data_IF_635911718386
#
_entry.id   IF_635911718386
#
_cell.length_a   1.000
_cell.length_b   1.000
_cell.length_c   1.000
_cell.angle_alpha   90.00
_cell.angle_beta   90.00
_cell.angle_gamma   90.00
#
_symmetry.space_group_name_H-M   'P 1'
#
loop_
_entity.id
_entity.type
_entity.pdbx_description
1 polymer ?
#
# COMPACT_ATOMS: atom_id res chain seq x y z
N UNK A 1 10.44 5.06 -10.53
CA UNK A 1 9.32 3.93 -10.48
C UNK A 1 9.82 2.95 -8.67
N UNK A 2 10.40 2.46 -8.76
CA UNK A 2 10.80 1.83 -7.64
C UNK A 2 10.61 2.39 -5.98
N UNK A 3 11.03 3.61 -5.79
CA UNK A 3 11.12 3.94 -4.47
C UNK A 3 9.13 4.19 -3.87
N UNK A 4 8.28 4.11 -4.83
CA UNK A 4 7.03 4.26 -4.75
C UNK A 4 6.31 3.16 -4.31
N UNK A 5 6.73 2.14 -4.76
CA UNK A 5 6.52 0.51 -4.14
C UNK A 5 7.20 0.06 -2.99
N UNK A 6 8.25 0.21 -3.06
CA UNK A 6 8.89 0.23 -1.93
C UNK A 6 7.94 1.18 -0.29
N UNK A 7 7.74 2.69 -0.48
CA UNK A 7 6.91 3.38 0.18
C UNK A 7 5.68 2.71 0.83
N UNK A 8 4.92 2.62 -0.48
CA UNK A 8 3.62 1.42 -0.61
C UNK A 8 3.91 0.18 0.85
N UNK A 9 4.71 -0.91 0.19
CA UNK A 9 5.37 -1.72 1.28
C UNK A 9 5.29 -1.94 2.40
N UNK A 10 6.45 -0.54 2.54
CA UNK A 10 6.76 0.23 4.44
C UNK A 10 5.29 0.11 5.20
N UNK A 11 4.80 1.19 4.73
CA UNK A 11 3.47 2.28 5.03
C UNK A 11 2.61 0.70 5.29
N UNK A 12 1.97 -0.54 4.48
CA UNK A 12 1.41 -1.49 4.77
C UNK A 12 2.05 -2.54 6.06
N UNK A 13 3.48 -2.68 5.84
CA UNK A 13 4.14 -3.39 7.08
C UNK A 13 4.08 -2.60 8.45
N UNK A 14 4.44 -1.57 8.30
CA UNK A 14 4.34 -0.72 9.51
C UNK A 14 2.96 -0.55 10.17
N UNK A 15 2.12 -0.51 10.12
CA UNK A 15 0.53 -0.22 10.36
C UNK A 15 -0.14 -1.49 10.32
N UNK A 16 0.75 -3.02 9.59
CA UNK A 16 -0.37 -4.24 9.83
C UNK A 16 -1.67 -4.33 8.66
N UNK A 17 -2.10 -3.54 8.54
CA UNK A 17 -3.08 -2.97 7.54
C UNK A 17 -3.48 -1.62 7.05
N UNK A 18 -3.89 -1.25 6.19
CA UNK A 18 -4.54 0.01 5.82
C UNK A 18 -4.99 -0.08 4.68
N UNK A 19 -5.80 1.28 4.53
CA UNK A 19 -6.75 1.06 3.47
C UNK A 19 -6.33 2.04 2.47
N UNK A 20 -6.78 2.24 1.35
CA UNK A 20 -6.14 3.21 0.41
C UNK A 20 -6.28 4.29 0.89
N UNK A 21 -6.95 5.14 1.15
CA UNK A 21 -7.03 6.68 1.73
C UNK A 21 -6.06 6.93 2.59
N UNK A 22 -6.18 5.90 3.88
CA UNK A 22 -4.67 6.29 4.71
C UNK A 22 -3.20 5.95 3.99
N UNK A 23 -3.28 4.92 2.97
CA UNK A 23 -2.26 4.96 2.00
C UNK A 23 -2.11 6.36 1.55
N UNK A 24 -2.78 7.06 0.36
CA UNK A 24 -2.46 7.84 0.11
C UNK A 24 -1.95 9.19 0.97
N UNK A 25 -2.96 9.55 2.00
CA UNK A 25 -2.58 10.60 3.01
C UNK A 25 -0.79 10.39 3.40
N UNK A 26 -0.82 9.26 3.90
CA UNK A 26 0.70 8.88 4.19
C UNK A 26 2.02 9.04 3.02
N UNK A 27 1.59 8.59 2.02
CA UNK A 27 2.09 8.79 0.71
C UNK A 27 2.65 10.34 0.28
N UNK A 28 1.64 10.87 0.75
CA UNK A 28 1.42 12.38 0.19
C UNK A 28 2.22 13.50 1.63
N UNK A 29 2.05 13.20 2.56
CA UNK A 29 3.05 13.73 3.42
C UNK A 29 4.62 13.07 3.49
N UNK A 30 4.89 12.09 2.94
CA UNK A 30 6.50 11.52 2.96
C UNK A 30 6.81 12.37 1.45
N UNK A 31 6.04 12.04 0.41
CA UNK A 31 6.36 12.44 -1.17
C UNK A 31 6.50 14.46 -1.31
N UNK A 32 5.75 14.84 -0.28
CA UNK A 32 5.86 16.23 -0.48
C UNK A 32 4.42 16.61 -1.51
N UNK A 33 3.90 15.61 -2.04
CA UNK A 33 3.48 15.66 -3.65
C UNK A 33 2.09 14.56 -3.32
N UNK A 34 0.56 14.79 -4.09
CA UNK A 34 -0.22 14.02 -4.19
C UNK A 34 0.34 12.74 -5.04
N UNK A 35 -0.59 12.01 -4.97
CA UNK A 35 0.15 10.19 -5.85
C UNK A 35 -1.66 10.16 -6.34
N UNK A 36 -1.59 9.86 -7.78
CA UNK A 36 -2.61 9.28 -8.13
C UNK A 36 -3.10 7.80 -7.36
N UNK A 37 -4.17 8.07 -6.87
CA UNK A 37 -5.12 6.51 -6.52
C UNK A 37 -4.87 5.04 -7.79
N UNK A 38 -4.65 5.58 -8.98
CA UNK A 38 -4.60 4.19 -9.99
C UNK A 38 -3.34 4.18 -9.97
N UNK A 39 -2.31 4.87 -9.34
CA UNK A 39 -0.89 4.59 -9.38
C UNK A 39 -0.60 3.56 -8.25
N UNK A 40 -1.31 4.08 -6.96
CA UNK A 40 -1.30 3.36 -6.21
C UNK A 40 -1.77 1.81 -6.01
N UNK A 41 -3.26 1.87 -6.52
CA UNK A 41 -3.77 0.91 -7.06
C UNK A 41 -3.06 -0.28 -7.97
N UNK A 42 -1.80 0.41 -8.35
CA UNK A 42 -1.55 -0.51 -9.66
C UNK A 42 0.07 -1.07 -8.55
N UNK A 43 0.39 -0.22 -8.01
CA UNK A 43 1.55 -0.85 -6.87
C UNK A 43 1.31 -2.06 -6.14
N UNK A 44 0.04 -1.73 -5.45
CA UNK A 44 -0.98 -2.69 -4.52
C UNK A 44 -0.82 -3.97 -5.01
N UNK A 45 -1.67 -4.26 -6.34
CA UNK A 45 -1.78 -5.14 -7.21
C UNK A 45 -0.81 -5.98 -7.57
N UNK A 46 0.61 -4.92 -8.10
CA UNK A 46 1.45 -5.73 -8.40
C UNK A 46 2.43 -6.47 -6.67
N UNK A 47 2.31 -5.81 -5.52
CA UNK A 47 2.67 -6.65 -4.46
C UNK A 47 2.19 -7.66 -4.14
N UNK A 48 0.41 -7.52 -3.94
CA UNK A 48 -0.06 -8.05 -3.92
C UNK A 48 0.30 -10.18 -5.36
N UNK A 49 0.14 -9.66 -6.36
CA UNK A 49 0.78 -10.94 -7.16
C UNK A 49 2.21 -11.48 -6.53
N UNK A 50 3.10 -10.56 -6.32
CA UNK A 50 4.25 -10.97 -5.13
C UNK A 50 4.53 -11.27 -4.60
N UNK A 51 2.70 -12.31 -3.59
CA UNK A 51 2.94 -12.16 -2.24
C UNK A 51 3.32 -11.30 -1.22
N UNK A 52 3.73 -9.87 -1.38
CA UNK A 52 4.25 -9.05 -0.27
C UNK A 52 3.18 -8.62 0.56
N UNK A 53 1.86 -8.28 -0.42
CA UNK A 53 0.77 -7.94 0.98
C UNK A 53 -0.86 -8.91 0.12
N UNK A 54 -1.24 -9.03 1.16
CA UNK A 54 -2.77 -9.69 1.03
C UNK A 54 -3.79 -8.03 0.83
N UNK A 55 -4.89 -8.54 0.12
CA UNK A 55 -6.17 -7.29 0.25
C UNK A 55 -6.95 -8.56 0.62
N UNK A 56 -7.65 -8.16 1.71
CA UNK A 56 -8.70 -9.15 1.76
C UNK A 56 -10.01 -8.01 1.72
N UNK A 57 -10.29 -7.08 1.75
CA UNK A 57 -11.68 -6.24 1.12
C UNK A 57 -10.95 -5.55 0.32
N UNK A 58 -12.10 -4.95 -0.78
CA UNK A 58 -11.95 -3.69 -1.60
C UNK A 58 -10.87 -2.32 -0.88
N UNK A 59 -10.10 -1.97 -1.32
CA UNK A 59 -9.30 -0.91 -0.97
C UNK A 59 -8.70 -1.29 0.51
N UNK A 60 -8.36 -2.38 0.90
CA UNK A 60 -7.61 -2.54 2.12
C UNK A 60 -6.38 -3.52 1.67
N UNK A 61 -5.48 -3.40 2.45
CA UNK A 61 -3.86 -3.61 2.07
C UNK A 61 -3.07 -4.13 3.56
N UNK A 62 -2.96 -5.75 3.55
CA UNK A 62 -2.53 -5.84 4.58
C UNK A 62 -0.95 -6.79 4.55
N UNK A 63 -0.24 -6.53 5.61
CA UNK A 63 0.76 -7.39 5.17
C UNK A 63 0.45 -9.12 5.80
N UNK A 64 1.21 -10.00 5.04
CA UNK A 64 0.77 -11.16 5.17
C UNK A 64 0.83 -11.82 6.74
N UNK A 65 -0.29 -12.56 6.90
CA UNK A 65 -0.55 -13.29 8.30
C UNK A 65 -1.21 -12.27 9.48
N UNK A 66 -1.33 -10.79 9.03
CA UNK A 66 -2.70 -9.85 9.98
C UNK A 66 -4.33 -10.78 9.82
N UNK A 67 -4.78 -11.60 10.59
CA UNK A 67 -5.85 -12.02 10.49
C UNK A 67 -5.73 -13.06 10.40
N UNK A 68 -4.65 -14.28 10.61
CA UNK A 68 -5.77 -15.87 11.44
C UNK A 68 -5.45 -15.65 13.14
#
# INVERSE_FOLDING_TARGET
MARLMSLVLRVVYTRGCVTLEELLEELERELGRGVSRATIRSYAWQLKRMGKIVSPSRGLYCRPGVGR
#
